data_IF_731316556061
#
_entry.id   IF_731316556061
#
_cell.length_a   1.000
_cell.length_b   1.000
_cell.length_c   1.000
_cell.angle_alpha   90.00
_cell.angle_beta   90.00
_cell.angle_gamma   90.00
#
_symmetry.space_group_name_H-M   'P 1'
#
loop_
_entity.id
_entity.type
_entity.pdbx_description
1 polymer ?
#
# COMPACT_ATOMS: atom_id res chain seq x y z
N UNK A 1 -15.54 -14.05 -14.49
CA UNK A 1 -15.12 -14.09 -12.74
C UNK A 1 -13.89 -13.33 -12.79
N UNK A 2 -13.97 -12.36 -12.67
CA UNK A 2 -12.75 -11.79 -12.35
C UNK A 2 -12.23 -11.72 -10.92
N UNK A 3 -10.91 -12.28 -11.27
CA UNK A 3 -10.20 -12.87 -9.65
C UNK A 3 -9.67 -11.65 -9.19
N UNK A 4 -10.39 -10.52 -8.51
CA UNK A 4 -9.97 -9.39 -7.97
C UNK A 4 -8.49 -10.21 -7.26
N UNK A 5 -7.18 -10.47 -7.54
CA UNK A 5 -6.25 -10.58 -6.65
C UNK A 5 -6.11 -9.99 -5.26
N UNK A 6 -6.55 -10.23 -4.07
CA UNK A 6 -6.23 -9.42 -2.83
C UNK A 6 -4.78 -8.90 -2.32
N UNK A 7 -3.84 -8.28 -2.22
CA UNK A 7 -3.03 -8.01 -2.06
C UNK A 7 -2.93 -7.44 -0.37
N UNK A 8 -1.97 -7.79 0.30
CA UNK A 8 -1.87 -7.28 1.63
C UNK A 8 -0.72 -6.37 1.02
N UNK A 9 -0.91 -5.02 1.41
CA UNK A 9 0.05 -3.89 1.11
C UNK A 9 0.79 -3.49 2.66
N UNK A 10 1.47 -3.72 3.00
CA UNK A 10 2.73 -2.58 3.99
C UNK A 10 3.39 -1.51 3.78
N UNK A 11 2.95 -0.63 4.04
CA UNK A 11 3.79 0.69 4.21
C UNK A 11 4.46 1.25 5.93
N UNK A 12 5.46 1.72 5.02
CA UNK A 12 6.57 1.80 6.73
C UNK A 12 6.97 3.02 6.39
N UNK A 13 7.01 3.93 7.30
CA UNK A 13 7.30 5.20 6.87
C UNK A 13 9.15 5.24 7.60
N UNK A 14 9.73 5.67 7.22
CA UNK A 14 11.10 5.94 7.69
C UNK A 14 11.49 7.16 8.88
N UNK A 15 10.84 8.08 8.25
CA UNK A 15 10.81 9.48 8.93
C UNK A 15 10.31 9.18 10.46
N UNK A 16 9.18 8.77 10.88
CA UNK A 16 8.01 8.52 12.27
C UNK A 16 8.23 7.01 12.87
N UNK A 17 8.90 6.12 11.77
CA UNK A 17 8.64 4.62 11.92
C UNK A 17 7.11 4.03 11.96
N UNK A 18 5.93 5.05 11.44
CA UNK A 18 4.76 4.11 11.41
C UNK A 18 4.47 2.83 10.49
N UNK A 19 3.94 2.56 10.28
CA UNK A 19 3.44 0.66 9.75
C UNK A 19 1.90 0.96 9.58
N UNK A 20 1.42 0.96 8.33
CA UNK A 20 0.06 1.06 7.94
C UNK A 20 0.11 -0.47 7.09
N UNK A 21 -1.12 -1.44 7.49
CA UNK A 21 -1.06 -2.51 6.46
C UNK A 21 -2.42 -2.62 6.36
N UNK A 22 -2.62 -2.43 4.83
CA UNK A 22 -3.57 -2.50 4.25
C UNK A 22 -3.62 -3.14 3.14
N UNK A 23 -5.70 -3.58 2.72
CA UNK A 23 -5.66 -4.72 1.88
C UNK A 23 -6.45 -3.38 0.51
N UNK A 24 -5.51 -4.22 -0.62
CA UNK A 24 -5.65 -3.61 -2.23
C UNK A 24 -6.10 -4.20 -3.23
N UNK A 25 -6.39 -4.17 -4.34
CA UNK A 25 -6.39 -4.30 -5.28
C UNK A 25 -5.80 -4.21 -6.37
N UNK A 26 -5.02 -4.93 -7.06
CA UNK A 26 -4.45 -4.73 -8.51
C UNK A 26 -5.61 -4.22 -9.55
N UNK A 27 -5.45 -3.83 -9.86
CA UNK A 27 -6.32 -3.17 -11.06
C UNK A 27 -5.83 -3.60 -12.25
N UNK A 28 -6.52 -3.31 -13.34
CA UNK A 28 -6.03 -4.20 -14.68
C UNK A 28 -4.68 -3.88 -15.38
N UNK A 29 -4.53 -2.65 -15.31
CA UNK A 29 -3.10 -1.95 -15.70
C UNK A 29 -1.79 -1.89 -14.86
N UNK A 30 -1.76 -3.17 -13.41
CA UNK A 30 -0.82 -3.08 -12.62
C UNK A 30 -0.95 -2.11 -11.22
N UNK A 31 -1.78 -1.25 -11.26
CA UNK A 31 -1.75 -0.27 -10.20
C UNK A 31 -2.56 -1.00 -9.28
N UNK A 32 -1.77 -0.48 -7.76
CA UNK A 32 -2.65 -1.34 -6.62
C UNK A 32 -3.58 0.46 -6.28
N UNK A 33 -4.25 0.02 -5.88
CA UNK A 33 -5.44 0.40 -5.31
C UNK A 33 -5.67 0.28 -3.42
N UNK A 34 -5.19 0.98 -3.05
CA UNK A 34 -4.36 1.33 -1.23
C UNK A 34 -5.51 2.13 -0.21
N UNK A 35 -5.76 2.92 -1.28
CA UNK A 35 -6.51 4.14 -0.53
C UNK A 35 -5.66 4.91 0.49
N UNK A 36 -4.40 4.81 0.61
CA UNK A 36 -3.13 5.32 1.10
C UNK A 36 -2.89 6.79 0.30
N UNK A 37 -2.97 7.95 0.99
CA UNK A 37 -2.69 9.69 0.99
C UNK A 37 -1.25 9.83 1.16
N UNK A 38 -1.13 9.93 2.48
CA UNK A 38 0.27 10.04 2.94
C UNK A 38 -0.06 9.51 4.48
N UNK A 39 1.67 9.44 5.01
CA UNK A 39 1.60 9.52 6.60
C UNK A 39 1.22 10.36 7.33
N UNK A 40 1.12 10.14 8.29
CA UNK A 40 0.30 11.08 9.52
C UNK A 40 1.47 12.06 10.11
N UNK A 41 2.49 11.92 10.16
CA UNK A 41 3.83 12.61 9.80
C UNK A 41 4.35 14.02 8.61
N UNK A 42 2.89 13.52 7.66
CA UNK A 42 3.27 14.71 6.44
C UNK A 42 4.59 13.73 5.26
N UNK A 43 4.87 12.22 5.72
CA UNK A 43 6.06 12.07 4.48
C UNK A 43 5.22 11.40 3.44
N UNK A 44 5.33 11.78 2.41
CA UNK A 44 4.78 11.32 1.19
C UNK A 44 5.61 10.66 0.31
N UNK A 45 6.56 11.05 -0.04
CA UNK A 45 7.59 10.62 -0.90
C UNK A 45 8.11 8.96 -0.60
N UNK A 46 8.75 9.36 0.93
CA UNK A 46 9.58 8.72 1.58
C UNK A 46 9.38 6.98 2.02
N UNK A 47 8.70 6.60 1.44
CA UNK A 47 7.63 5.19 1.95
C UNK A 47 8.04 4.27 1.65
N UNK A 48 8.65 3.27 2.65
CA UNK A 48 8.24 1.67 2.17
C UNK A 48 7.13 1.08 1.75
N UNK A 49 7.01 0.35 0.70
CA UNK A 49 5.83 -0.34 -0.06
C UNK A 49 6.11 -1.88 -0.11
N UNK A 50 5.32 -2.24 0.64
CA UNK A 50 5.51 -3.65 0.35
C UNK A 50 4.39 -4.62 -0.15
N UNK A 51 4.11 -5.43 -1.11
CA UNK A 51 2.73 -6.10 -1.17
C UNK A 51 3.14 -7.43 -1.52
N UNK A 52 2.25 -8.11 -1.30
CA UNK A 52 2.16 -9.81 -1.39
C UNK A 52 0.89 -10.06 -1.78
N UNK A 53 1.06 -11.01 -2.60
CA UNK A 53 -0.68 -11.54 -2.87
C UNK A 53 -0.93 -12.92 -1.86
N UNK A 54 -2.03 -12.61 -1.49
CA UNK A 54 -2.99 -13.51 -0.74
C UNK A 54 -4.09 -15.07 -1.88
#
# INVERSE_FOLDING_TARGET
>A
MTTETRYRIVIRCPKCGEKYILRGRQKAEGEYETGFKRCICGNEDDLVIEATAE
#
